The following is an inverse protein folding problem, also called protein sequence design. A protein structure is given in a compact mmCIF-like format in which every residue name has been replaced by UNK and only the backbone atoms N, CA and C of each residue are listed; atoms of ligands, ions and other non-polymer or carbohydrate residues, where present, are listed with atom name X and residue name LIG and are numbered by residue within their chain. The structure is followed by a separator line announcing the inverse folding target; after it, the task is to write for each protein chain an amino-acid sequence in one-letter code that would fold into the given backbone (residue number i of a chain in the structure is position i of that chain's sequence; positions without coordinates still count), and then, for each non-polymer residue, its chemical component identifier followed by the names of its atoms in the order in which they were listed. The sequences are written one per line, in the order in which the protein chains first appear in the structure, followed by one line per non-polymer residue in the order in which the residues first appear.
data_IF_525768844946
#
_entry.id   IF_525768844946
#
_cell.length_a   1.000
_cell.length_b   1.000
_cell.length_c   1.000
_cell.angle_alpha   90.00
_cell.angle_beta   90.00
_cell.angle_gamma   90.00
#
_symmetry.space_group_name_H-M   'P 1'
#
loop_
_entity.id
_entity.type
_entity.pdbx_description
1 polymer ?
#
# COMPACT_ATOMS: atom_id res chain seq x y z
N UNK A 1 -28.86 -50.75 -41.24
CA UNK A 1 -27.95 -49.82 -41.31
C UNK A 1 -27.35 -48.70 -40.16
N UNK A 2 -26.21 -48.78 -39.66
CA UNK A 2 -25.90 -48.65 -38.50
C UNK A 2 -25.48 -47.49 -38.42
N UNK A 3 -26.42 -46.44 -37.00
CA UNK A 3 -25.77 -45.14 -37.43
C UNK A 3 -24.45 -44.75 -36.47
N UNK A 4 -23.32 -44.56 -37.27
CA UNK A 4 -21.99 -44.38 -36.38
C UNK A 4 -22.40 -43.22 -35.03
N UNK A 5 -22.23 -43.42 -33.69
CA UNK A 5 -22.16 -42.70 -33.04
C UNK A 5 -20.67 -42.28 -32.54
N UNK A 6 -20.52 -41.02 -33.03
CA UNK A 6 -19.80 -39.92 -32.55
C UNK A 6 -19.19 -39.93 -31.49
N UNK A 7 -18.19 -41.05 -30.71
CA UNK A 7 -18.04 -40.28 -29.18
C UNK A 7 -17.66 -38.83 -29.26
N UNK A 8 -18.31 -38.36 -28.38
CA UNK A 8 -17.57 -36.84 -28.15
C UNK A 8 -16.90 -37.31 -27.04
N UNK A 9 -15.26 -37.16 -27.45
CA UNK A 9 -14.40 -37.09 -26.27
C UNK A 9 -14.48 -35.95 -25.59
N UNK A 10 -14.55 -35.71 -24.53
CA UNK A 10 -14.57 -33.87 -24.23
C UNK A 10 -12.97 -33.54 -23.79
N UNK A 11 -12.94 -32.71 -24.32
CA UNK A 11 -11.47 -32.13 -24.42
C UNK A 11 -11.21 -31.72 -22.97
N UNK A 12 -9.81 -32.47 -22.04
CA UNK A 12 -9.93 -31.97 -20.69
C UNK A 12 -9.55 -30.41 -20.78
N UNK A 13 -10.32 -30.32 -19.85
CA UNK A 13 -9.91 -28.38 -19.92
C UNK A 13 -8.37 -28.64 -18.95
N UNK A 14 -7.44 -28.38 -19.45
CA UNK A 14 -6.26 -27.57 -19.20
C UNK A 14 -6.70 -26.90 -17.67
N UNK A 15 -6.70 -27.36 -16.61
CA UNK A 15 -7.34 -26.16 -14.97
C UNK A 15 -5.57 -25.94 -15.11
N UNK A 16 -4.95 -25.08 -15.99
CA UNK A 16 -4.11 -23.60 -15.47
C UNK A 16 -5.38 -23.28 -14.65
N UNK A 17 -4.71 -23.65 -13.05
CA UNK A 17 -5.49 -22.84 -12.10
C UNK A 17 -4.79 -21.67 -11.89
N UNK A 18 -5.19 -20.66 -12.45
CA UNK A 18 -4.37 -19.20 -11.99
C UNK A 18 -4.13 -18.95 -11.15
N UNK A 19 -2.94 -19.03 -10.44
CA UNK A 19 -2.06 -18.96 -9.17
C UNK A 19 -2.87 -17.19 -8.36
N UNK A 20 -3.85 -17.61 -7.22
CA UNK A 20 -4.25 -16.65 -6.71
C UNK A 20 -2.48 -14.91 -6.40
N UNK A 21 -3.32 -13.92 -6.84
CA UNK A 21 -2.18 -13.32 -6.50
C UNK A 21 -1.92 -12.73 -5.47
N UNK A 22 -0.91 -12.65 -4.71
CA UNK A 22 -0.29 -12.31 -3.58
C UNK A 22 -1.15 -10.93 -3.30
N UNK A 23 -1.60 -10.61 -2.37
CA UNK A 23 -2.66 -9.21 -2.11
C UNK A 23 -1.71 -7.82 -1.11
N UNK A 24 -1.41 -7.07 -1.16
CA UNK A 24 -0.51 -5.59 -0.85
C UNK A 24 -1.72 -4.59 -0.04
N UNK A 25 -2.29 -4.90 1.23
CA UNK A 25 -3.31 -4.30 1.57
C UNK A 25 -2.68 -2.76 2.25
N UNK A 26 -2.74 -1.54 1.76
CA UNK A 26 -2.61 -0.62 2.05
C UNK A 26 -3.57 0.60 2.63
N UNK A 27 -3.41 0.94 4.11
CA UNK A 27 -3.73 2.17 4.65
C UNK A 27 -2.57 3.24 4.50
N UNK A 28 -3.40 4.69 3.64
CA UNK A 28 -2.59 5.62 3.93
C UNK A 28 -3.40 6.86 4.65
N UNK A 29 -2.74 7.69 5.57
CA UNK A 29 -3.56 8.97 6.16
C UNK A 29 -4.10 9.90 5.36
N UNK A 30 -5.39 10.02 5.78
CA UNK A 30 -6.77 11.17 5.38
C UNK A 30 -6.69 10.19 3.92
N UNK A 31 -7.31 11.41 3.12
CA UNK A 31 -8.17 10.79 1.77
C UNK A 31 -6.79 11.25 0.64
N UNK A 32 -5.75 11.85 1.29
CA UNK A 32 -4.25 12.09 0.29
C UNK A 32 -4.68 10.69 -1.03
N UNK A 33 -4.18 11.31 -2.18
CA UNK A 33 -4.26 10.52 -3.39
C UNK A 33 -3.10 10.32 -3.67
N UNK A 34 -2.14 11.12 -3.37
CA UNK A 34 -0.39 11.03 -3.62
C UNK A 34 0.20 9.40 -3.48
N UNK A 35 0.07 8.85 -2.08
CA UNK A 35 0.28 7.72 -1.91
C UNK A 35 -0.32 6.32 -2.56
N UNK A 36 -1.51 7.04 -2.71
CA UNK A 36 -2.75 6.12 -3.24
C UNK A 36 -1.73 5.92 -5.00
N UNK A 37 -1.59 6.90 -5.77
CA UNK A 37 -1.09 7.04 -7.00
C UNK A 37 0.60 6.19 -6.62
N UNK A 38 1.10 6.66 -6.44
CA UNK A 38 2.36 6.23 -6.15
C UNK A 38 2.30 4.55 -5.97
N UNK A 39 1.48 3.94 -5.17
CA UNK A 39 1.61 2.15 -4.66
C UNK A 39 0.63 1.67 -5.99
N UNK A 40 -0.30 2.46 -6.66
CA UNK A 40 -1.08 1.46 -7.56
C UNK A 40 -0.43 1.56 -8.89
N UNK A 41 0.71 1.79 -9.28
CA UNK A 41 2.05 1.41 -10.25
C UNK A 41 2.21 0.39 -10.44
N UNK A 42 2.53 -0.40 -8.86
CA UNK A 42 3.10 -1.50 -8.66
C UNK A 42 2.23 -2.76 -8.62
N UNK A 43 0.60 -2.48 -9.23
CA UNK A 43 0.06 -3.55 -9.76
C UNK A 43 0.64 -4.66 -10.94
N UNK A 44 0.79 -5.84 -10.97
CA UNK A 44 1.31 -6.90 -11.47
C UNK A 44 0.22 -8.00 -11.67
N UNK A 45 0.95 -9.00 -13.04
CA UNK A 45 0.05 -9.95 -12.49
C UNK A 45 0.95 -10.79 -11.51
N UNK A 46 1.47 -10.95 -10.58
CA UNK A 46 1.89 -11.52 -9.16
C UNK A 46 1.42 -10.82 -8.43
N UNK A 47 0.92 -9.61 -8.24
CA UNK A 47 0.85 -8.64 -6.79
C UNK A 47 -0.48 -7.84 -7.49
N UNK A 48 -1.43 -8.06 -6.36
CA UNK A 48 -2.30 -6.78 -6.31
C UNK A 48 -2.64 -6.06 -5.27
N UNK A 49 -2.81 -4.56 -5.76
CA UNK A 49 -2.48 -3.60 -4.43
C UNK A 49 -4.09 -3.40 -4.22
N UNK A 50 -4.24 -3.21 -3.06
CA UNK A 50 -5.52 -2.74 -2.55
C UNK A 50 -5.52 -1.76 -1.08
N UNK A 51 -5.99 -0.99 -1.15
CA UNK A 51 -6.67 0.38 -0.62
C UNK A 51 -7.46 0.38 0.57
N UNK A 52 -7.39 0.30 2.01
CA UNK A 52 -8.11 0.04 2.78
C UNK A 52 -9.29 1.47 2.72
N UNK A 53 -10.66 1.46 2.72
CA UNK A 53 -11.58 2.64 2.41
C UNK A 53 -11.67 3.40 3.55
N UNK A 54 -11.07 3.61 4.60
CA UNK A 54 -11.21 4.52 5.80
C UNK A 54 -10.12 5.24 5.14
N UNK A 55 -10.36 6.86 6.14
CA UNK A 55 -9.63 7.79 5.98
C UNK A 55 -9.21 8.67 6.91
N UNK A 56 -8.85 7.94 8.11
CA UNK A 56 -8.58 8.25 9.81
C UNK A 56 -7.11 8.87 9.17
N UNK A 57 -6.78 9.90 10.40
CA UNK A 57 -5.37 10.47 10.01
C UNK A 57 -4.89 9.87 11.39
N UNK A 58 -5.48 9.89 12.40
CA UNK A 58 -4.96 8.50 13.61
C UNK A 58 -4.92 7.54 13.29
N UNK A 59 -3.15 7.09 13.47
CA UNK A 59 -2.29 6.24 13.50
C UNK A 59 -2.81 4.67 13.65
N UNK A 60 -3.94 5.09 15.53
CA UNK A 60 -4.42 3.65 15.74
C UNK A 60 -5.60 3.18 15.60
N UNK A 61 -6.16 4.24 14.91
CA UNK A 61 -7.48 3.76 14.16
C UNK A 61 -7.58 3.35 12.76
N UNK A 62 -6.27 3.94 12.06
CA UNK A 62 -5.83 3.61 10.62
C UNK A 62 -5.67 1.83 10.76
N UNK A 63 -4.57 1.61 11.74
CA UNK A 63 -4.45 0.00 12.11
C UNK A 63 -5.99 -0.63 12.28
N UNK A 64 -6.41 0.03 13.09
CA UNK A 64 -8.22 -1.20 12.87
C UNK A 64 -8.62 -1.16 11.86
N UNK A 65 -8.74 -0.02 10.82
CA UNK A 65 -9.84 -0.15 9.38
C UNK A 65 -8.74 -0.70 8.77
N UNK A 66 -7.76 -1.03 8.65
CA UNK A 66 -6.57 -1.74 7.91
C UNK A 66 -7.24 -3.43 8.29
N UNK A 67 -7.35 -3.15 9.60
CA UNK A 67 -7.53 -4.73 10.48
C UNK A 67 -8.86 -5.47 9.91
N UNK A 68 -9.49 -4.41 10.13
CA UNK A 68 -11.06 -4.93 9.41
C UNK A 68 -11.13 -4.93 8.15
N UNK A 69 -10.56 -4.53 7.10
CA UNK A 69 -10.48 -4.23 6.14
C UNK A 69 -9.90 -5.82 5.51
N UNK A 70 -8.55 -6.21 6.29
CA UNK A 70 -7.63 -7.50 5.62
C UNK A 70 -8.45 -8.49 6.51
N UNK A 71 -9.51 -8.58 7.13
CA UNK A 71 -11.06 -9.49 7.68
C UNK A 71 -11.62 -9.74 6.54
N UNK A 72 -12.25 -8.62 6.09
CA UNK A 72 -13.30 -8.85 5.11
C UNK A 72 -12.86 -9.36 3.89
N UNK A 73 -11.56 -8.99 3.48
CA UNK A 73 -11.22 -9.73 2.07
C UNK A 73 -10.55 -10.72 2.18
N UNK A 74 -10.24 -11.91 3.42
CA UNK A 74 -9.28 -13.00 3.52
C UNK A 74 -8.17 -12.63 3.19
N UNK A 75 -7.23 -11.55 4.11
CA UNK A 75 -5.99 -11.39 4.21
C UNK A 75 -5.05 -13.12 5.06
N UNK A 76 -4.03 -13.45 4.12
CA UNK A 76 -3.82 -14.30 4.53
C UNK A 76 -1.88 -14.34 4.33
N UNK A 77 -1.42 -14.14 5.75
CA UNK A 77 0.31 -14.05 5.77
C UNK A 77 0.68 -15.29 4.73
N UNK A 78 0.21 -16.68 5.22
CA UNK A 78 0.96 -17.98 4.37
C UNK A 78 0.77 -18.19 3.10
N UNK A 79 -0.21 -17.12 2.57
CA UNK A 79 -0.37 -17.35 0.85
C UNK A 79 0.69 -16.19 0.36
N UNK A 80 1.23 -15.31 1.64
CA UNK A 80 2.33 -14.32 1.10
C UNK A 80 1.56 -13.17 0.75
N UNK A 81 0.55 -12.83 1.43
CA UNK A 81 -0.27 -11.13 1.51
C UNK A 81 0.79 -10.28 2.41
N UNK A 82 0.55 -9.17 2.20
CA UNK A 82 1.17 -8.39 3.46
C UNK A 82 0.22 -7.00 3.40
N UNK A 83 0.75 -6.20 4.39
CA UNK A 83 -0.38 -5.29 4.78
C UNK A 83 0.40 -4.11 5.67
N UNK A 84 0.32 -2.89 4.90
CA UNK A 84 1.06 -1.80 5.89
C UNK A 84 -0.27 -0.36 6.00
N UNK A 85 0.51 0.07 7.15
CA UNK A 85 -0.48 1.44 7.48
C UNK A 85 1.16 2.72 7.19
N UNK A 86 0.62 3.27 6.15
CA UNK A 86 1.51 4.52 5.84
C UNK A 86 1.18 5.88 6.41
N UNK A 87 2.10 6.47 6.80
CA UNK A 87 1.88 7.45 7.73
C UNK A 87 3.03 8.24 7.42
N UNK A 88 2.82 9.87 7.75
CA UNK A 88 3.51 11.21 7.90
C UNK A 88 3.77 11.20 9.70
N UNK A 89 5.57 11.57 9.59
CA UNK A 89 5.65 11.86 11.23
C UNK A 89 5.24 13.37 11.05
N UNK A 90 5.05 13.88 10.58
CA UNK A 90 5.03 15.46 10.71
C UNK A 90 6.14 15.98 11.95
N UNK A 91 6.53 15.63 12.32
CA UNK A 91 7.81 16.38 13.49
C UNK A 91 6.85 16.29 14.47
N UNK A 92 5.68 15.59 14.76
CA UNK A 92 4.90 15.86 16.15
C UNK A 92 5.25 15.42 17.31
N UNK A 93 5.95 16.16 17.92
CA UNK A 93 6.14 14.73 19.38
C UNK A 93 4.71 14.27 20.11
N UNK A 94 3.11 14.51 19.90
CA UNK A 94 2.32 14.08 20.60
C UNK A 94 2.15 13.14 19.22
N UNK A 95 2.35 13.00 18.13
CA UNK A 95 1.96 12.15 17.48
C UNK A 95 3.04 11.14 17.33
N UNK A 96 4.42 10.60 17.55
CA UNK A 96 4.94 9.54 18.02
C UNK A 96 4.20 8.88 19.36
N UNK A 97 4.03 9.41 19.97
CA UNK A 97 3.07 8.35 21.09
C UNK A 97 2.44 7.48 20.43
N UNK A 98 1.40 8.29 19.60
CA UNK A 98 0.05 7.64 19.05
C UNK A 98 0.51 6.56 17.95
N UNK A 99 1.94 6.71 17.22
CA UNK A 99 2.90 5.92 16.19
C UNK A 99 3.32 4.58 17.08
N UNK A 100 3.64 5.13 17.98
CA UNK A 100 4.11 3.69 18.55
C UNK A 100 3.29 3.10 19.15
N UNK A 101 2.12 3.57 19.92
CA UNK A 101 0.85 2.06 20.11
C UNK A 101 0.47 1.75 18.60
N UNK A 102 0.02 2.61 17.14
CA UNK A 102 -0.04 1.64 16.24
C UNK A 102 1.16 0.74 16.26
N UNK A 103 1.98 0.57 16.03
CA UNK A 103 2.87 0.22 15.80
C UNK A 103 3.13 -1.21 16.95
N UNK A 104 2.82 -1.30 17.75
CA UNK A 104 2.81 -2.67 18.51
C UNK A 104 1.28 -3.02 18.35
N UNK A 105 0.85 -2.59 17.78
CA UNK A 105 -0.82 -3.12 17.45
C UNK A 105 -0.39 -3.93 15.84
N UNK A 106 -0.11 -2.90 15.07
CA UNK A 106 -0.05 -3.77 13.89
C UNK A 106 0.96 -5.25 13.99
N UNK A 107 1.98 -4.68 14.80
CA UNK A 107 2.84 -6.20 14.84
C UNK A 107 2.50 -7.48 15.57
N UNK A 108 1.49 -7.10 16.48
CA UNK A 108 0.40 -8.26 17.01
C UNK A 108 -0.40 -8.56 16.32
N UNK A 109 -0.39 -8.51 14.89
CA UNK A 109 -1.12 -8.42 13.80
C UNK A 109 -1.13 -9.24 12.35
N UNK A 110 0.17 -8.96 12.35
CA UNK A 110 1.07 -9.17 11.19
C UNK A 110 1.13 -8.24 9.80
N UNK A 111 0.47 -6.81 11.08
CA UNK A 111 0.75 -5.90 9.98
C UNK A 111 1.56 -4.80 10.68
N UNK A 112 2.58 -4.09 9.29
CA UNK A 112 3.58 -3.00 9.56
C UNK A 112 3.15 -1.70 9.13
N UNK A 113 4.05 -0.96 9.96
CA UNK A 113 3.65 0.72 9.51
C UNK A 113 4.79 0.97 9.08
N UNK A 114 4.77 2.10 8.13
CA UNK A 114 5.91 2.65 7.13
C UNK A 114 5.67 4.33 7.58
N UNK A 115 6.41 4.18 7.84
CA UNK A 115 6.39 5.97 8.73
C UNK A 115 7.83 7.16 7.59
N UNK A 116 6.85 7.85 6.94
CA UNK A 116 7.75 9.06 6.30
C UNK A 116 8.14 9.97 6.89
N UNK A 117 9.32 10.41 6.71
CA UNK A 117 9.87 11.71 7.70
C UNK A 117 10.55 12.79 6.75
N UNK A 118 9.76 14.19 6.72
CA UNK A 118 8.63 14.27 7.46
C UNK A 118 7.28 13.74 7.33
N UNK A 119 7.11 13.88 5.56
CA UNK A 119 6.19 13.63 4.83
C UNK A 119 6.18 12.34 3.46
N UNK A 120 5.40 11.87 3.29
CA UNK A 120 5.39 10.79 2.08
C UNK A 120 5.98 11.35 0.85
N UNK A 121 6.12 12.86 0.01
CA UNK A 121 6.52 13.21 -0.64
C UNK A 121 7.78 12.87 -0.93
N UNK A 122 8.60 12.67 0.35
CA UNK A 122 10.45 12.56 0.47
C UNK A 122 10.92 11.31 -0.75
N UNK A 123 9.60 10.49 -0.82
CA UNK A 123 9.65 9.26 -1.55
C UNK A 123 9.74 9.22 -3.36
N UNK A 124 9.36 10.81 -3.78
CA UNK A 124 9.25 10.87 -4.68
C UNK A 124 11.30 11.72 -4.58
N UNK A 125 11.32 12.55 -4.26
CA UNK A 125 12.71 12.86 -3.86
C UNK A 125 14.02 11.64 -4.02
N UNK A 126 13.67 10.78 -3.81
CA UNK A 126 14.66 9.62 -3.33
C UNK A 126 14.57 8.84 -4.82
N UNK A 127 13.33 8.68 -5.58
CA UNK A 127 13.64 8.28 -7.04
C UNK A 127 14.28 8.85 -7.66
N UNK A 128 14.71 10.48 -8.01
CA UNK A 128 15.20 11.36 -8.71
C UNK A 128 16.61 11.63 -8.29
N UNK A 129 17.18 11.54 -6.80
CA UNK A 129 18.86 12.07 -6.51
C UNK A 129 18.98 11.76 -5.06
N UNK A 130 19.98 10.93 -4.99
CA UNK A 130 20.30 10.93 -3.61
C UNK A 130 20.79 12.40 -2.57
N UNK A 131 19.69 12.67 -1.45
CA UNK A 131 20.35 13.75 -1.02
C UNK A 131 20.23 13.78 0.47
N UNK A 132 21.60 14.31 1.30
CA UNK A 132 21.32 13.88 2.98
C UNK A 132 21.23 15.33 3.48
N UNK A 133 20.67 16.42 2.56
CA UNK A 133 20.39 17.80 3.03
C UNK A 133 18.74 17.47 4.09
N UNK A 134 19.25 17.99 5.15
CA UNK A 134 17.79 18.08 6.15
C UNK A 134 17.26 18.89 5.69
N UNK A 135 15.34 17.90 5.82
CA UNK A 135 14.31 18.54 5.24
C UNK A 135 14.55 19.49 6.29
N UNK A 136 13.27 20.46 6.42
CA UNK A 136 12.60 21.21 7.59
C UNK A 136 11.13 20.75 7.93
N UNK A 137 10.81 20.95 8.73
CA UNK A 137 9.83 20.92 9.86
C UNK A 137 8.34 20.56 9.54
N UNK A 138 7.82 20.54 7.95
CA UNK A 138 6.93 20.65 7.39
C UNK A 138 6.86 20.33 5.91
N UNK A 139 5.84 20.28 5.37
CA UNK A 139 5.54 19.59 3.95
C UNK A 139 5.86 20.56 3.24
N UNK A 140 5.68 22.03 3.07
CA UNK A 140 6.09 22.88 2.17
C UNK A 140 7.59 23.08 2.02
N UNK A 141 8.64 22.68 2.81
CA UNK A 141 9.79 22.52 2.59
C UNK A 141 10.18 21.45 1.52
N UNK A 142 9.30 20.39 1.66
CA UNK A 142 9.43 18.92 0.81
C UNK A 142 8.59 19.47 -0.65
N UNK A 143 7.76 19.99 -0.65
CA UNK A 143 7.27 20.59 -1.46
C UNK A 143 7.92 21.41 -2.60
N UNK A 144 8.30 22.26 -2.14
CA UNK A 144 9.53 23.17 -2.51
C UNK A 144 10.41 22.72 -3.57
N UNK A 145 11.10 21.64 -2.95
CA UNK A 145 12.66 21.29 -3.40
C UNK A 145 12.10 20.10 -4.41
N UNK A 146 10.89 19.62 -4.38
CA UNK A 146 10.47 18.95 -5.48
C UNK A 146 10.09 19.56 -7.01
N UNK A 147 9.67 20.82 -6.71
CA UNK A 147 8.64 21.96 -7.57
C UNK A 147 10.44 22.23 -8.20
N UNK A 148 11.05 23.22 -7.65
CA UNK A 148 12.82 23.73 -7.75
C UNK A 148 13.49 22.55 -8.33
N UNK A 149 13.30 20.94 -8.50
CA UNK A 149 13.99 20.32 -9.35
C UNK A 149 13.41 19.77 -10.22
N UNK A 150 12.08 20.14 -10.26
CA UNK A 150 11.47 19.14 -11.92
C UNK A 150 10.12 19.65 -12.28
N UNK A 151 10.07 21.18 -11.86
CA UNK A 151 8.74 22.00 -12.08
C UNK A 151 7.28 21.45 -11.86
N UNK A 152 7.52 20.49 -11.40
CA UNK A 152 5.91 19.80 -11.16
C UNK A 152 5.80 18.60 -10.15
N UNK A 153 5.09 18.28 -9.41
CA UNK A 153 5.02 16.72 -9.16
C UNK A 153 4.58 15.71 -10.37
N UNK A 154 5.05 14.65 -10.26
CA UNK A 154 4.54 13.56 -11.84
C UNK A 154 3.18 13.54 -11.04
N UNK A 155 2.35 13.96 -12.21
CA UNK A 155 0.73 13.06 -12.42
C UNK A 155 1.29 12.03 -12.80
N UNK A 156 1.32 10.65 -12.10
CA UNK A 156 1.06 9.64 -12.68
C UNK A 156 -0.35 9.17 -12.72
#
# INVERSE_FOLDING_TARGET
MGLNKHGYTPKKRNSNSRKRKKIIFIATEGKNKTEKLYFKKYNSDKVQIRFAKGGSTDPVNMVSELLSECKDMGFDPEAGDMAYCVLDSDFLASKNKQIALADKKAEANDLSLIVSSPCFEIWYLCHYDYSTKAFGSNEETTYSRIYAKHGSVPHY
#
